data_IF_452571667816
#
_entry.id   IF_452571667816
#
_cell.length_a   1.000
_cell.length_b   1.000
_cell.length_c   1.000
_cell.angle_alpha   90.00
_cell.angle_beta   90.00
_cell.angle_gamma   90.00
#
_symmetry.space_group_name_H-M   'P 1'
#
loop_
_entity.id
_entity.type
_entity.pdbx_description
1 polymer ?
#
# COMPACT_ATOMS: atom_id res chain seq x y z
N UNK A 1 -41.80 -61.03 9.10
CA UNK A 1 -41.80 -59.80 10.28
C UNK A 1 -40.88 -59.14 10.33
N UNK A 2 -40.69 -57.70 10.18
CA UNK A 2 -39.25 -56.98 10.60
C UNK A 2 -38.86 -56.53 9.11
N UNK A 3 -39.15 -55.81 8.46
CA UNK A 3 -39.08 -54.62 8.17
C UNK A 3 -37.60 -53.55 8.22
N UNK A 4 -37.23 -52.97 7.10
CA UNK A 4 -36.51 -51.64 7.43
C UNK A 4 -36.22 -51.36 6.07
N UNK A 5 -36.60 -50.86 4.89
CA UNK A 5 -36.29 -49.29 5.03
C UNK A 5 -35.48 -48.57 3.90
N UNK A 6 -35.72 -48.75 3.16
CA UNK A 6 -34.94 -47.87 1.60
C UNK A 6 -34.46 -46.58 2.70
N UNK A 7 -33.32 -46.23 2.46
CA UNK A 7 -32.29 -44.76 2.07
C UNK A 7 -31.32 -44.16 1.53
N UNK A 8 -31.82 -43.93 0.30
CA UNK A 8 -30.56 -43.53 -1.00
C UNK A 8 -30.03 -41.81 0.11
N UNK A 9 -29.02 -41.61 0.35
CA UNK A 9 -28.53 -40.19 0.46
C UNK A 9 -27.43 -40.32 -0.78
N UNK A 10 -27.63 -39.60 -1.51
CA UNK A 10 -26.85 -38.92 -2.49
C UNK A 10 -26.32 -37.61 -1.68
N UNK A 11 -24.92 -36.91 -2.30
CA UNK A 11 -24.57 -35.49 -2.15
C UNK A 11 -23.42 -35.74 -1.14
N UNK A 12 -22.54 -35.07 -1.22
CA UNK A 12 -21.78 -34.43 -2.28
C UNK A 12 -20.06 -34.23 -2.29
N UNK A 13 -19.57 -34.36 -3.50
CA UNK A 13 -18.19 -34.21 -3.93
C UNK A 13 -17.70 -32.76 -2.76
N UNK A 14 -16.33 -33.23 -1.64
CA UNK A 14 -15.92 -32.31 -1.30
C UNK A 14 -14.70 -31.63 -2.45
N UNK A 15 -14.85 -30.56 -3.40
CA UNK A 15 -13.96 -29.83 -3.83
C UNK A 15 -12.71 -29.14 -3.29
N UNK A 16 -11.68 -29.60 -2.62
CA UNK A 16 -10.87 -29.35 -1.52
C UNK A 16 -10.61 -27.73 -3.12
N UNK A 17 -11.15 -26.83 -2.86
CA UNK A 17 -10.46 -25.55 -2.82
C UNK A 17 -9.59 -25.15 -2.90
N UNK A 18 -8.48 -24.68 -4.09
CA UNK A 18 -7.11 -24.44 -3.79
C UNK A 18 -7.21 -23.18 -3.33
N UNK A 19 -6.80 -22.55 -2.10
CA UNK A 19 -6.73 -20.87 -1.64
C UNK A 19 -5.99 -20.55 -2.93
N UNK A 20 -6.42 -19.97 -3.96
CA UNK A 20 -4.84 -18.78 -4.65
C UNK A 20 -4.76 -18.37 -3.47
N UNK A 21 -3.84 -16.77 -3.28
CA UNK A 21 -3.29 -15.78 -2.81
C UNK A 21 -4.51 -14.59 -2.86
N UNK A 22 -4.84 -14.99 -1.29
CA UNK A 22 -5.95 -13.72 -0.84
C UNK A 22 -5.05 -12.74 -1.51
N UNK A 23 -6.28 -11.74 -2.19
CA UNK A 23 -5.94 -10.15 -2.34
C UNK A 23 -6.22 -10.04 -0.91
N UNK A 24 -5.23 -9.71 0.25
CA UNK A 24 -5.26 -9.05 1.34
C UNK A 24 -5.80 -7.65 1.12
N UNK A 25 -6.72 -7.35 1.05
CA UNK A 25 -7.34 -6.08 1.09
C UNK A 25 -6.83 -4.87 2.51
N UNK A 26 -6.17 -4.34 2.02
CA UNK A 26 -5.32 -3.55 3.28
C UNK A 26 -6.41 -2.90 4.14
N UNK A 27 -6.13 -3.34 5.49
CA UNK A 27 -6.84 -2.67 6.42
C UNK A 27 -6.99 -0.87 6.56
N UNK A 28 -8.04 -0.68 5.49
CA UNK A 28 -8.79 0.62 5.50
C UNK A 28 -9.47 1.06 7.42
N UNK A 29 -8.51 1.65 7.59
CA UNK A 29 -8.62 2.30 8.90
C UNK A 29 -9.51 3.21 9.39
N UNK A 30 -10.41 2.78 8.78
CA UNK A 30 -11.95 3.97 8.89
C UNK A 30 -12.70 3.84 10.15
N UNK A 31 -12.27 3.29 11.23
CA UNK A 31 -12.74 3.31 12.79
C UNK A 31 -11.80 3.32 13.72
N UNK A 32 -10.50 2.91 13.50
CA UNK A 32 -8.83 3.12 14.48
C UNK A 32 -8.64 3.97 15.34
N UNK A 33 -8.23 4.18 16.22
CA UNK A 33 -7.67 5.27 16.89
C UNK A 33 -6.95 6.34 15.88
N UNK A 34 -6.69 5.72 14.63
CA UNK A 34 -5.96 6.82 13.64
C UNK A 34 -6.83 6.88 12.21
N UNK A 35 -8.37 6.78 13.03
CA UNK A 35 -8.65 6.93 11.37
C UNK A 35 -8.87 8.70 11.40
N UNK A 36 -8.51 9.58 11.91
CA UNK A 36 -8.88 10.72 12.02
C UNK A 36 -7.44 11.16 11.66
N UNK A 37 -6.13 10.35 11.48
CA UNK A 37 -4.68 11.27 11.28
C UNK A 37 -4.44 11.00 9.71
N UNK A 38 -4.03 12.64 9.49
CA UNK A 38 -3.92 12.58 8.11
C UNK A 38 -2.40 12.28 7.59
N UNK A 39 -1.84 11.38 6.99
CA UNK A 39 -0.17 11.85 6.39
C UNK A 39 -0.01 12.86 6.06
N UNK A 40 0.71 13.46 6.20
CA UNK A 40 1.63 14.62 5.42
C UNK A 40 3.00 14.43 5.65
N UNK A 41 3.51 15.52 4.82
CA UNK A 41 4.74 15.72 4.04
C UNK A 41 5.19 16.25 5.41
N UNK A 42 6.72 15.87 6.36
CA UNK A 42 7.36 16.29 7.30
C UNK A 42 8.86 17.18 6.45
N UNK A 43 8.68 16.95 5.01
CA UNK A 43 9.98 17.57 4.03
C UNK A 43 10.91 16.41 4.62
N UNK A 44 12.33 16.86 4.03
CA UNK A 44 13.81 16.08 4.62
C UNK A 44 13.88 15.88 5.96
N UNK A 45 13.20 15.06 6.60
CA UNK A 45 13.11 14.76 8.39
C UNK A 45 14.08 14.47 8.94
N UNK A 46 15.02 13.29 7.66
CA UNK A 46 16.54 12.41 8.30
C UNK A 46 17.55 13.84 7.77
N UNK A 47 17.90 14.57 9.27
CA UNK A 47 18.49 15.91 8.83
C UNK A 47 20.05 15.23 8.78
N UNK A 48 20.14 14.20 8.26
CA UNK A 48 21.92 13.23 8.39
C UNK A 48 21.73 12.74 6.85
N UNK A 49 20.74 12.50 5.59
CA UNK A 49 20.42 11.51 4.66
C UNK A 49 21.88 12.13 3.58
N UNK A 50 22.38 11.37 2.84
CA UNK A 50 23.25 11.46 1.71
C UNK A 50 22.32 11.99 0.17
N UNK A 51 22.45 13.37 -0.36
CA UNK A 51 22.28 13.37 -1.65
C UNK A 51 22.76 12.66 -2.63
N UNK A 52 22.35 11.37 -2.96
CA UNK A 52 22.68 11.51 -4.50
C UNK A 52 22.49 11.86 -5.34
N UNK A 53 21.52 12.42 -5.82
CA UNK A 53 21.38 13.42 -7.26
C UNK A 53 20.42 14.30 -7.67
N UNK A 54 20.61 15.76 -8.03
CA UNK A 54 19.81 16.38 -8.01
C UNK A 54 19.42 16.76 -9.46
N UNK A 55 17.92 17.18 -9.73
CA UNK A 55 17.87 17.33 -11.46
C UNK A 55 16.45 18.73 -11.07
N UNK A 56 16.59 18.91 -12.46
CA UNK A 56 15.39 20.41 -12.83
C UNK A 56 15.08 20.04 -14.06
N UNK A 57 13.51 20.63 -13.65
CA UNK A 57 12.80 20.45 -15.15
C UNK A 57 13.07 21.60 -16.12
N UNK A 58 13.53 21.20 -17.57
CA UNK A 58 13.86 22.21 -17.93
C UNK A 58 13.42 23.34 -18.54
N UNK A 59 11.89 22.88 -18.88
CA UNK A 59 10.73 23.57 -19.20
C UNK A 59 10.49 24.12 -17.83
N UNK A 60 10.51 24.20 -16.56
CA UNK A 60 9.79 24.99 -15.65
C UNK A 60 10.81 24.95 -14.69
N UNK A 61 12.00 25.87 -14.34
CA UNK A 61 12.83 25.72 -13.47
C UNK A 61 12.77 25.65 -11.92
N UNK A 62 11.62 26.25 -11.97
CA UNK A 62 11.00 26.13 -10.25
C UNK A 62 10.69 24.79 -9.71
N UNK A 63 10.35 23.59 -10.93
CA UNK A 63 10.24 22.23 -10.19
C UNK A 63 11.73 21.45 -10.17
N UNK A 64 11.70 21.46 -8.65
CA UNK A 64 13.04 20.39 -8.66
C UNK A 64 13.25 19.31 -8.18
N UNK A 65 13.56 17.95 -8.14
CA UNK A 65 13.57 16.90 -8.13
C UNK A 65 14.56 16.49 -6.90
N UNK A 66 14.89 15.84 -5.97
CA UNK A 66 16.36 15.54 -5.08
C UNK A 66 16.05 13.99 -4.59
N UNK A 67 17.20 13.52 -5.29
CA UNK A 67 17.04 11.59 -4.74
C UNK A 67 17.98 11.87 -3.33
N UNK A 68 17.58 11.10 -2.57
CA UNK A 68 18.36 10.66 -1.32
C UNK A 68 18.80 9.07 -1.40
N UNK A 69 20.33 9.07 -0.85
CA UNK A 69 20.67 7.66 -0.84
C UNK A 69 19.61 6.83 -0.18
N UNK A 70 19.34 7.40 0.94
CA UNK A 70 18.23 6.57 1.31
C UNK A 70 17.30 7.83 2.23
N UNK A 71 15.58 7.33 1.85
CA UNK A 71 14.69 8.14 2.14
C UNK A 71 13.90 8.67 0.93
N UNK A 72 14.03 8.56 -0.31
CA UNK A 72 13.22 7.84 -1.51
C UNK A 72 13.23 9.61 -2.30
N UNK A 73 12.40 9.97 -2.94
CA UNK A 73 12.67 11.08 -3.90
C UNK A 73 12.14 12.38 -3.37
N UNK A 74 12.70 13.20 -3.38
CA UNK A 74 11.62 14.80 -2.69
C UNK A 74 11.31 15.35 -4.51
N UNK A 75 10.22 15.88 -4.13
CA UNK A 75 9.67 16.65 -5.21
C UNK A 75 9.46 18.42 -4.46
N UNK A 76 10.13 19.62 -5.45
CA UNK A 76 9.48 20.56 -4.49
C UNK A 76 8.82 21.43 -6.25
N UNK A 77 8.09 22.96 -6.22
CA UNK A 77 7.26 22.98 -7.16
C UNK A 77 7.96 24.68 -7.36
N UNK A 78 8.33 24.98 -6.13
CA UNK A 78 9.47 26.67 -5.78
C UNK A 78 10.47 26.65 -5.64
N UNK A 79 11.20 26.09 -6.30
CA UNK A 79 12.48 26.45 -6.26
C UNK A 79 13.16 25.51 -4.86
N UNK A 80 12.62 24.60 -4.34
CA UNK A 80 13.62 24.08 -2.82
C UNK A 80 12.80 24.57 -1.56
N UNK A 81 11.98 25.49 -1.82
CA UNK A 81 11.82 26.41 -0.83
C UNK A 81 10.95 25.73 0.50
N UNK A 82 9.96 24.69 -0.30
CA UNK A 82 8.77 23.71 -0.01
C UNK A 82 9.51 22.13 -0.79
N UNK A 83 8.91 21.09 -0.41
CA UNK A 83 9.20 19.89 -0.46
C UNK A 83 7.85 18.30 0.27
#
# INVERSE_FOLDING_TARGET
MRSSAFLFVSTMLAASGFAGPGVVEGQNGEDGPFAEMTARSIGPAGMSGRVSDVEVVLADRTIVYVGAATGGVFKSVDGGLTW
#
